data_IF_432443027223
#
_entry.id   IF_432443027223
#
_cell.length_a   1.000
_cell.length_b   1.000
_cell.length_c   1.000
_cell.angle_alpha   90.00
_cell.angle_beta   90.00
_cell.angle_gamma   90.00
#
_symmetry.space_group_name_H-M   'P 1'
#
loop_
_entity.id
_entity.type
_entity.pdbx_description
1 polymer ?
#
# COMPACT_ATOMS: atom_id res chain seq x y z
N UNK A 1 -7.36 -21.04 -2.96
CA UNK A 1 -7.52 -20.40 -4.38
C UNK A 1 -5.95 -19.30 -3.91
N UNK A 2 -5.73 -19.16 -4.47
CA UNK A 2 -3.94 -18.76 -3.96
C UNK A 2 -3.75 -16.89 -4.22
N UNK A 3 -3.79 -15.90 -2.63
CA UNK A 3 -4.32 -14.96 -3.22
C UNK A 3 -2.33 -14.09 -3.59
N UNK A 4 -2.36 -13.63 -4.32
CA UNK A 4 -1.53 -12.32 -4.22
C UNK A 4 -1.23 -11.31 -3.20
N UNK A 5 -0.28 -10.74 -2.83
CA UNK A 5 -0.19 -9.63 -1.78
C UNK A 5 1.08 -8.75 -2.27
N UNK A 6 0.49 -7.54 -2.09
CA UNK A 6 1.14 -6.35 -2.96
C UNK A 6 1.59 -5.29 -2.12
N UNK A 7 2.55 -4.99 -1.63
CA UNK A 7 2.65 -3.45 -0.70
C UNK A 7 3.82 -2.94 -1.44
N UNK A 8 3.01 -1.64 -0.41
CA UNK A 8 3.54 0.11 -0.91
C UNK A 8 3.66 0.50 0.19
N UNK A 9 4.67 1.71 -0.17
CA UNK A 9 4.83 2.75 0.61
C UNK A 9 5.31 4.03 -0.04
N UNK A 10 4.72 5.16 0.34
CA UNK A 10 4.69 6.49 -0.01
C UNK A 10 5.15 7.43 1.35
N UNK A 11 6.31 8.21 1.06
CA UNK A 11 6.83 9.02 1.95
C UNK A 11 5.76 10.17 1.50
N UNK A 12 5.53 11.23 2.73
CA UNK A 12 5.05 12.14 2.27
C UNK A 12 4.99 12.96 3.82
N UNK A 13 5.17 14.70 3.45
CA UNK A 13 5.67 15.25 4.52
C UNK A 13 4.48 15.50 5.39
N UNK A 14 3.38 16.07 5.46
CA UNK A 14 2.49 16.36 6.17
C UNK A 14 2.18 15.36 7.55
N UNK A 15 2.26 15.91 8.15
CA UNK A 15 2.42 15.11 9.81
C UNK A 15 0.71 15.26 11.17
N UNK A 16 0.31 15.80 10.49
CA UNK A 16 -1.49 16.02 10.96
C UNK A 16 -2.25 14.72 10.80
N UNK A 17 -3.35 15.06 11.43
CA UNK A 17 -4.34 13.59 11.79
C UNK A 17 -5.26 14.10 10.03
N UNK A 18 -5.28 15.02 9.95
CA UNK A 18 -6.35 15.68 8.57
C UNK A 18 -5.60 15.73 7.15
N UNK A 19 -4.10 15.87 7.03
CA UNK A 19 -3.73 15.17 6.10
C UNK A 19 -3.70 13.92 5.75
N UNK A 20 -3.03 13.23 7.25
CA UNK A 20 -3.53 11.60 7.02
C UNK A 20 -4.67 11.16 6.09
N UNK A 21 -5.45 11.80 7.11
CA UNK A 21 -6.95 11.40 6.59
C UNK A 21 -7.17 11.69 4.89
N UNK A 22 -7.17 12.65 4.30
CA UNK A 22 -7.20 13.31 3.57
C UNK A 22 -6.77 12.82 1.83
N UNK A 23 -5.52 12.48 2.77
CA UNK A 23 -4.24 11.51 1.51
C UNK A 23 -4.84 10.23 1.78
N UNK A 24 -5.12 9.32 2.77
CA UNK A 24 -5.68 8.15 2.94
C UNK A 24 -7.21 7.91 1.79
N UNK A 25 -8.08 9.12 2.35
CA UNK A 25 -9.10 9.26 1.44
C UNK A 25 -8.98 9.38 -0.31
N UNK A 26 -8.19 10.33 -0.46
CA UNK A 26 -7.73 10.21 -2.19
C UNK A 26 -6.92 9.00 -2.43
N UNK A 27 -6.32 8.26 -1.62
CA UNK A 27 -5.80 6.74 -2.22
C UNK A 27 -7.16 6.15 -2.53
N UNK A 28 -7.85 5.97 -1.60
CA UNK A 28 -9.38 4.72 -1.64
C UNK A 28 -10.48 5.62 -2.91
N UNK A 29 -10.18 6.82 -3.25
CA UNK A 29 -11.22 7.06 -4.31
C UNK A 29 -10.15 6.78 -5.90
N UNK A 30 -9.23 6.59 -6.00
CA UNK A 30 -8.31 6.57 -6.77
C UNK A 30 -7.89 4.93 -6.90
N UNK A 31 -8.56 4.11 -5.99
CA UNK A 31 -8.63 2.82 -6.09
C UNK A 31 -9.91 2.07 -6.34
N UNK A 32 -11.25 3.02 -6.14
CA UNK A 32 -12.42 2.88 -6.44
C UNK A 32 -12.78 2.39 -7.68
N UNK A 33 -12.53 2.90 -8.22
CA UNK A 33 -12.45 2.50 -10.06
C UNK A 33 -11.92 1.07 -10.22
N UNK A 34 -10.76 0.68 -9.72
CA UNK A 34 -10.36 -0.63 -9.69
C UNK A 34 -11.54 -1.69 -8.65
N UNK A 35 -11.48 -0.97 -7.51
CA UNK A 35 -12.35 -1.84 -6.34
C UNK A 35 -13.71 -2.46 -7.23
N UNK A 36 -14.21 -1.25 -7.92
CA UNK A 36 -15.54 -1.77 -8.94
C UNK A 36 -15.41 -3.17 -9.99
N UNK A 37 -14.18 -2.90 -10.45
CA UNK A 37 -14.29 -3.66 -11.90
C UNK A 37 -13.51 -4.97 -11.37
N UNK A 38 -13.05 -4.76 -10.27
CA UNK A 38 -12.13 -6.20 -9.82
C UNK A 38 -13.31 -7.02 -8.16
N UNK A 39 -13.84 -7.54 -8.48
CA UNK A 39 -14.45 -8.02 -6.96
C UNK A 39 -13.49 -8.84 -6.32
N UNK A 40 -12.36 -9.39 -6.66
CA UNK A 40 -11.53 -9.96 -5.73
C UNK A 40 -10.39 -9.05 -4.63
N UNK A 41 -10.07 -7.43 -5.56
CA UNK A 41 -9.06 -6.68 -5.12
C UNK A 41 -9.89 -6.40 -3.39
N UNK A 42 -9.05 -6.31 -2.99
CA UNK A 42 -8.84 -5.80 -1.49
C UNK A 42 -7.90 -4.92 -0.94
N UNK A 43 -8.51 -4.05 -0.63
CA UNK A 43 -6.93 -3.03 -0.08
C UNK A 43 -6.87 -2.62 1.79
N UNK A 44 -6.15 -2.61 2.39
CA UNK A 44 -5.91 -1.57 3.09
C UNK A 44 -4.54 -0.66 3.43
N UNK A 45 -4.68 0.35 3.98
CA UNK A 45 -3.92 1.65 4.08
C UNK A 45 -3.68 2.24 5.10
N UNK A 46 -2.43 2.71 5.89
CA UNK A 46 -2.47 3.01 7.16
C UNK A 46 -1.30 3.91 7.14
N UNK A 47 -1.22 5.37 8.17
CA UNK A 47 -0.28 6.00 8.10
C UNK A 47 0.28 5.91 9.31
N UNK A 48 1.95 6.07 9.04
CA UNK A 48 2.67 5.78 9.83
C UNK A 48 3.92 6.90 10.32
N UNK A 49 3.63 7.48 11.24
CA UNK A 49 4.68 8.81 11.66
C UNK A 49 5.97 8.35 12.49
N UNK A 50 5.82 7.06 13.50
CA UNK A 50 6.92 6.80 14.11
C UNK A 50 7.38 5.35 13.91
N UNK A 51 8.63 5.29 13.58
CA UNK A 51 9.65 3.26 13.69
C UNK A 51 8.66 2.47 14.46
N UNK A 52 8.11 3.07 15.55
CA UNK A 52 7.17 1.75 16.77
C UNK A 52 5.76 1.27 15.88
N UNK A 53 5.30 2.18 15.65
CA UNK A 53 4.10 2.20 14.46
C UNK A 53 4.25 1.11 13.40
N UNK A 54 5.28 1.18 12.65
CA UNK A 54 5.68 -0.06 11.43
C UNK A 54 6.16 -1.38 12.32
N UNK A 55 6.66 -1.41 13.63
CA UNK A 55 7.22 -2.65 14.24
C UNK A 55 5.49 -3.01 14.94
N UNK A 56 4.35 -2.68 15.35
CA UNK A 56 3.59 -3.14 15.74
C UNK A 56 2.95 -3.74 14.09
N UNK A 57 2.86 -3.04 13.30
CA UNK A 57 1.83 -3.67 12.22
C UNK A 57 2.83 -4.91 11.48
N UNK A 58 3.94 -5.37 12.12
CA UNK A 58 4.84 -6.51 11.92
C UNK A 58 5.83 -5.93 10.46
N UNK A 59 5.95 -4.94 10.14
CA UNK A 59 6.62 -4.45 9.04
C UNK A 59 8.01 -4.21 9.60
N UNK A 60 8.88 -4.41 8.55
CA UNK A 60 10.23 -3.69 9.07
C UNK A 60 10.50 -2.98 8.69
N UNK A 61 11.04 -2.02 9.92
CA UNK A 61 11.21 -0.35 9.38
C UNK A 61 12.55 -0.71 8.61
N UNK A 62 13.51 -1.23 8.74
CA UNK A 62 14.66 -0.95 7.87
C UNK A 62 14.62 -1.22 6.38
N UNK A 63 13.48 -2.34 6.24
CA UNK A 63 12.99 -2.07 4.34
C UNK A 63 11.92 -0.88 4.63
N UNK A 64 10.80 -0.73 4.94
CA UNK A 64 10.22 0.67 4.84
C UNK A 64 10.95 1.71 4.57
N UNK A 65 11.90 2.06 5.52
CA UNK A 65 12.94 3.39 5.60
C UNK A 65 13.14 3.47 4.60
N UNK A 66 14.30 2.36 4.66
CA UNK A 66 14.77 1.91 2.90
C UNK A 66 14.21 2.46 1.61
N UNK A 67 13.35 1.70 1.61
CA UNK A 67 12.62 2.62 0.15
C UNK A 67 11.42 3.72 0.35
N UNK A 68 11.62 4.30 1.53
CA UNK A 68 10.63 5.58 1.80
C UNK A 68 12.08 6.89 1.13
N UNK A 69 13.13 6.45 1.67
CA UNK A 69 14.49 7.28 1.31
C UNK A 69 14.70 7.63 3.14
N UNK A 70 14.45 6.86 3.92
CA UNK A 70 14.65 7.33 5.03
C UNK A 70 13.72 8.25 5.82
N UNK A 71 12.44 8.79 5.31
CA UNK A 71 10.92 9.57 5.55
C UNK A 71 10.05 9.18 6.38
N UNK A 72 10.06 9.57 7.36
CA UNK A 72 8.84 9.64 7.51
C UNK A 72 7.75 11.13 7.76
N UNK A 73 6.56 11.33 7.97
CA UNK A 73 5.93 9.92 8.17
C UNK A 73 5.89 9.26 6.81
N UNK A 74 5.18 7.93 6.47
CA UNK A 74 4.69 7.18 5.23
C UNK A 74 3.22 6.82 5.32
N UNK A 75 3.14 6.49 3.92
CA UNK A 75 1.71 5.99 4.19
C UNK A 75 1.74 4.16 3.37
N UNK A 76 1.34 2.89 3.72
CA UNK A 76 1.42 1.93 3.50
C UNK A 76 0.48 1.33 2.72
N UNK A 77 -0.12 1.10 1.93
CA UNK A 77 -0.43 0.48 1.39
C UNK A 77 -0.45 -1.36 0.80
N UNK A 78 -1.64 -1.81 1.07
CA UNK A 78 -1.35 -3.28 1.20
C UNK A 78 -2.74 -3.79 0.07
N UNK A 79 -2.19 -4.41 -0.99
CA UNK A 79 -3.16 -4.71 -2.33
C UNK A 79 -3.41 -6.32 -1.91
N UNK A 80 -4.29 -7.06 -1.83
CA UNK A 80 -5.06 -8.01 -2.45
C UNK A 80 -5.51 -8.40 -3.12
N UNK A 81 -5.02 -9.48 -3.89
CA UNK A 81 -5.90 -10.37 -4.91
C UNK A 81 -5.81 -11.18 -5.62
N UNK A 82 -6.73 -11.71 -6.58
CA UNK A 82 -6.16 -12.95 -7.11
C UNK A 82 -5.29 -12.63 -8.17
N UNK A 83 -4.27 -13.98 -7.98
CA UNK A 83 -3.16 -13.82 -9.22
C UNK A 83 -4.11 -14.00 -10.55
N UNK A 84 -3.59 -12.32 -11.80
CA UNK A 84 -3.90 -12.82 -12.86
C UNK A 84 -5.35 -11.74 -13.16
N UNK A 85 -6.08 -11.08 -12.05
CA UNK A 85 -6.90 -10.25 -11.54
C UNK A 85 -6.63 -9.02 -11.70
N UNK A 86 -5.22 -8.40 -11.52
CA UNK A 86 -4.91 -6.98 -11.64
C UNK A 86 -3.33 -7.73 -12.25
N UNK A 87 -3.05 -6.62 -13.13
CA UNK A 87 -2.06 -6.65 -14.06
C UNK A 87 -1.38 -5.66 -13.29
N UNK A 88 0.01 -5.64 -13.10
CA UNK A 88 1.18 -4.21 -13.12
C UNK A 88 0.53 -3.35 -13.22
N UNK A 89 0.19 -3.06 -15.02
CA UNK A 89 0.19 -2.22 -15.56
C UNK A 89 -0.75 -1.33 -15.44
N UNK A 90 -1.99 -1.59 -14.56
CA UNK A 90 -3.29 -1.29 -13.89
C UNK A 90 -3.55 -0.65 -12.66
N UNK A 91 -1.98 -0.53 -12.16
CA UNK A 91 -1.33 -0.22 -10.75
C UNK A 91 -0.70 0.93 -11.01
N UNK A 92 0.41 1.29 -12.49
CA UNK A 92 1.14 2.24 -12.82
C UNK A 92 0.98 3.56 -12.47
N UNK A 93 -0.38 3.71 -13.04
CA UNK A 93 -1.14 5.31 -12.69
C UNK A 93 -0.97 5.30 -11.24
N UNK A 94 -1.81 4.29 -10.17
CA UNK A 94 -1.51 4.66 -8.73
C UNK A 94 -0.01 4.83 -8.01
N UNK A 95 0.60 4.15 -9.10
CA UNK A 95 2.33 4.24 -8.41
C UNK A 95 2.67 5.44 -8.76
N UNK A 96 2.27 5.86 -10.31
CA UNK A 96 3.26 7.48 -10.68
C UNK A 96 2.04 8.62 -9.29
N UNK A 97 0.90 8.62 -9.59
CA UNK A 97 0.30 9.74 -8.94
C UNK A 97 0.60 9.67 -7.48
N UNK A 98 1.08 9.10 -6.83
CA UNK A 98 0.75 8.61 -5.36
C UNK A 98 2.63 8.57 -4.51
N UNK A 99 3.36 8.17 -6.02
CA UNK A 99 4.68 8.24 -5.49
C UNK A 99 4.84 7.15 -5.01
N UNK A 100 4.11 5.58 -5.16
CA UNK A 100 4.10 4.57 -4.45
C UNK A 100 5.32 3.71 -4.71
N UNK A 101 6.16 3.30 -3.74
CA UNK A 101 7.42 2.54 -4.09
C UNK A 101 7.10 1.60 -3.59
N UNK A 102 7.25 0.47 -4.61
CA UNK A 102 7.42 -1.35 -4.45
C UNK A 102 7.84 -1.71 -3.10
N UNK A 103 7.58 -2.06 -1.85
CA UNK A 103 8.48 -2.76 -0.71
C UNK A 103 8.49 -4.84 -0.73
N UNK A 104 7.45 -5.29 -1.39
CA UNK A 104 7.41 -6.38 -2.16
C UNK A 104 5.73 -7.09 -2.23
N UNK A 105 6.10 -8.03 -3.19
CA UNK A 105 4.96 -9.04 -3.50
C UNK A 105 4.98 -10.05 -3.06
N UNK A 106 4.17 -10.62 -2.67
CA UNK A 106 4.03 -12.68 -2.10
C UNK A 106 2.47 -13.03 -2.43
N UNK A 107 2.95 -14.08 -2.85
CA UNK A 107 2.11 -14.89 -3.53
C UNK A 107 2.12 -16.23 -2.23
N UNK A 108 0.70 -16.04 -1.56
CA UNK A 108 0.45 -17.03 -0.63
C UNK A 108 -0.63 -18.26 -1.35
N UNK A 109 0.76 -19.46 -1.62
CA UNK A 109 -0.07 -20.77 -1.85
C UNK A 109 -0.39 -21.58 -1.27
N UNK A 110 -1.27 -21.19 0.20
CA UNK A 110 -1.70 -21.68 0.51
C UNK A 110 -3.78 -21.61 0.61
N UNK A 111 -4.20 -22.18 -0.03
CA UNK A 111 -5.37 -22.43 0.13
C UNK A 111 -5.72 -24.05 0.00
N UNK A 112 -4.99 -25.05 0.41
CA UNK A 112 -5.62 -25.98 0.19
C UNK A 112 -6.35 -26.39 2.00
#
# INVERSE_FOLDING_TARGET
MALACREYVTPYRAGTKKDDYERLMALKQALDPLLKQRKSLRFKAKAFHKVEELENELLDPKVVLKVSGGELPVIWLNLTYTPGDVSAEALQPLEKQFNLRLLGEFVDEKAV
#
